data_IF_549497633951
#
_entry.id   IF_549497633951
#
_cell.length_a   1.000
_cell.length_b   1.000
_cell.length_c   1.000
_cell.angle_alpha   90.00
_cell.angle_beta   90.00
_cell.angle_gamma   90.00
#
_symmetry.space_group_name_H-M   'P 1'
#
loop_
_entity.id
_entity.type
_entity.pdbx_description
1 polymer ?
#
# COMPACT_ATOMS: atom_id res chain seq x y z
N UNK A 1 5.12 -23.20 -7.66
CA UNK A 1 5.00 -21.94 -6.99
C UNK A 1 6.12 -20.75 -7.36
N UNK A 2 5.60 -19.47 -8.12
CA UNK A 2 6.92 -18.73 -8.47
C UNK A 2 6.87 -17.78 -7.14
N UNK A 3 7.67 -18.12 -6.31
CA UNK A 3 8.40 -17.70 -5.06
C UNK A 3 8.64 -16.12 -5.26
N UNK A 4 8.76 -15.82 -6.40
CA UNK A 4 9.47 -14.51 -6.95
C UNK A 4 8.20 -13.76 -7.21
N UNK A 5 6.96 -14.06 -7.33
CA UNK A 5 6.03 -13.49 -7.96
C UNK A 5 5.05 -12.78 -6.79
N UNK A 6 4.87 -13.96 -5.47
CA UNK A 6 5.07 -13.98 -3.84
C UNK A 6 5.68 -12.63 -3.53
N UNK A 7 6.84 -13.00 -3.57
CA UNK A 7 7.70 -12.02 -2.78
C UNK A 7 7.59 -10.21 -3.50
N UNK A 8 7.29 -10.28 -4.82
CA UNK A 8 7.29 -8.84 -5.07
C UNK A 8 5.44 -8.84 -4.66
N UNK A 9 4.99 -9.36 -4.62
CA UNK A 9 3.23 -8.98 -4.35
C UNK A 9 3.36 -8.45 -2.64
N UNK A 10 4.62 -9.09 -1.92
CA UNK A 10 4.52 -8.54 -0.62
C UNK A 10 4.74 -7.51 -0.26
N UNK A 11 6.72 -6.82 -1.00
CA UNK A 11 6.96 -6.35 -1.14
C UNK A 11 6.33 -4.96 -1.61
N UNK A 12 5.94 -4.70 -2.68
CA UNK A 12 4.74 -4.10 -3.31
C UNK A 12 3.61 -3.96 -2.01
N UNK A 13 2.32 -4.84 -1.34
CA UNK A 13 1.99 -4.27 -0.25
C UNK A 13 2.44 -3.39 1.22
N UNK A 14 3.64 -3.92 1.08
CA UNK A 14 4.82 -2.85 2.17
C UNK A 14 4.95 -1.55 1.86
N UNK A 15 5.11 -1.41 0.42
CA UNK A 15 5.62 -0.03 -0.07
C UNK A 15 4.30 0.41 0.19
N UNK A 16 3.19 -0.07 -0.44
CA UNK A 16 1.74 0.36 -0.01
C UNK A 16 1.28 1.34 1.12
N UNK A 17 1.82 0.17 2.27
CA UNK A 17 2.17 0.54 3.83
C UNK A 17 2.40 1.83 4.22
N UNK A 18 3.89 2.09 3.51
CA UNK A 18 4.39 3.45 3.98
C UNK A 18 3.83 4.39 3.17
N UNK A 19 3.12 4.60 1.76
CA UNK A 19 2.33 5.47 1.70
C UNK A 19 1.21 5.68 2.28
N UNK A 20 0.70 4.99 2.83
CA UNK A 20 -0.44 5.42 3.24
C UNK A 20 -0.36 5.84 4.56
N UNK A 21 0.64 5.61 5.35
CA UNK A 21 1.11 5.99 6.24
C UNK A 21 1.81 7.39 6.21
N UNK A 22 2.16 7.78 5.27
CA UNK A 22 2.67 9.33 4.56
C UNK A 22 1.27 10.03 4.28
N UNK A 23 1.00 9.40 3.91
CA UNK A 23 -0.44 10.10 3.15
C UNK A 23 -1.69 10.51 4.45
N UNK A 24 -1.88 9.67 5.30
CA UNK A 24 -2.22 9.60 6.69
C UNK A 24 -1.77 11.32 7.46
N UNK A 25 -0.60 10.96 7.65
CA UNK A 25 0.24 12.05 8.17
C UNK A 25 0.16 13.61 7.73
N UNK A 26 -0.10 13.44 6.29
CA UNK A 26 0.10 14.71 5.50
C UNK A 26 -1.52 14.95 4.70
N UNK A 27 -2.46 14.48 5.67
CA UNK A 27 -3.76 15.14 5.32
C UNK A 27 -4.24 14.68 4.22
N UNK A 28 -4.18 13.75 3.81
CA UNK A 28 -4.35 12.95 2.78
C UNK A 28 -5.28 11.71 2.14
N UNK A 29 -6.40 12.07 2.98
CA UNK A 29 -7.16 11.03 3.80
C UNK A 29 -8.07 10.45 2.61
N UNK A 30 -8.21 11.03 0.95
CA UNK A 30 -8.55 10.87 -0.08
C UNK A 30 -7.71 9.15 -0.54
N UNK A 31 -6.51 9.49 -0.63
CA UNK A 31 -5.56 9.24 -1.40
C UNK A 31 -5.14 7.68 -0.17
N UNK A 32 -5.73 7.92 1.18
CA UNK A 32 -5.81 6.89 1.90
C UNK A 32 -6.46 5.72 1.70
N UNK A 33 -8.06 6.22 1.25
CA UNK A 33 -8.98 5.23 1.22
C UNK A 33 -8.73 4.33 -0.16
N UNK A 34 -7.61 5.10 -1.01
CA UNK A 34 -7.46 4.74 -2.50
C UNK A 34 -6.70 3.75 -2.20
N UNK A 35 -5.37 3.94 -1.89
CA UNK A 35 -4.09 3.08 -1.25
C UNK A 35 -4.68 2.06 -0.72
N UNK A 36 -5.50 1.60 0.16
CA UNK A 36 -6.09 0.57 1.16
C UNK A 36 -6.78 -0.38 0.46
N UNK A 37 -7.55 0.04 -0.63
CA UNK A 37 -8.56 -0.43 -1.35
C UNK A 37 -7.75 -1.09 -2.53
N UNK A 38 -6.62 -0.59 -2.98
CA UNK A 38 -5.31 -0.97 -4.18
C UNK A 38 -4.78 -2.55 -3.28
N UNK A 39 -4.29 -2.16 -1.60
CA UNK A 39 -3.36 -3.37 -0.92
C UNK A 39 -4.30 -4.10 -0.42
N UNK A 40 -6.13 -3.93 -0.63
CA UNK A 40 -6.89 -5.26 -0.03
C UNK A 40 -6.89 -6.20 -1.19
N UNK A 41 -7.10 -5.34 -2.34
CA UNK A 41 -7.37 -6.15 -3.73
C UNK A 41 -5.94 -7.05 -3.82
N UNK A 42 -4.84 -6.82 -3.68
CA UNK A 42 -3.48 -7.37 -3.92
C UNK A 42 -3.43 -8.33 -2.71
N UNK A 43 -3.54 -7.80 -1.96
CA UNK A 43 -3.92 -8.74 -0.36
C UNK A 43 -4.78 -10.03 -0.42
N UNK A 44 -6.09 -10.10 -1.39
CA UNK A 44 -7.15 -10.70 -1.92
C UNK A 44 -6.19 -12.35 -2.19
N UNK A 45 -5.88 -11.38 -4.00
CA UNK A 45 -5.46 -12.12 -4.54
C UNK A 45 -3.95 -13.42 -3.93
N UNK A 46 -3.23 -12.95 -3.36
CA UNK A 46 -2.13 -13.20 -2.72
C UNK A 46 -2.61 -14.34 -1.78
N UNK A 47 -3.54 -14.08 -1.18
CA UNK A 47 -4.22 -15.46 -0.33
C UNK A 47 -5.09 -16.37 -0.67
N UNK A 48 -5.38 -16.08 -1.93
CA UNK A 48 -6.10 -17.22 -3.32
C UNK A 48 -4.85 -17.86 -3.86
N UNK A 49 -3.73 -17.33 -3.92
CA UNK A 49 -2.53 -17.49 -4.59
C UNK A 49 -1.90 -18.80 -3.55
N UNK A 50 -1.97 -18.31 -2.27
CA UNK A 50 -1.46 -18.85 -1.41
C UNK A 50 -2.11 -19.95 -0.65
N UNK A 51 -3.21 -20.11 -0.94
CA UNK A 51 -4.24 -21.04 -0.40
C UNK A 51 -4.18 -22.25 -1.89
N UNK A 52 -4.55 -21.50 -2.92
CA UNK A 52 -4.08 -22.79 -4.05
C UNK A 52 -2.93 -23.33 -4.84
N UNK A 53 -1.87 -23.05 -4.09
CA UNK A 53 -0.62 -23.68 -4.06
C UNK A 53 -0.03 -23.30 -5.16
N UNK A 54 0.20 -24.70 -6.14
CA UNK A 54 0.52 -24.87 -7.59
C UNK A 54 -0.35 -24.14 -8.69
N UNK A 55 -1.77 -23.78 -8.47
CA UNK A 55 -2.91 -23.73 -9.23
C UNK A 55 -1.76 -22.22 -10.38
N UNK A 56 -2.10 -22.67 -11.51
CA UNK A 56 -1.52 -21.97 -12.82
C UNK A 56 -2.51 -20.69 -12.59
N UNK A 57 -3.98 -21.03 -12.76
CA UNK A 57 -5.00 -19.85 -12.47
C UNK A 57 -5.22 -18.64 -11.56
N UNK A 58 -4.67 -19.08 -10.30
CA UNK A 58 -4.46 -18.05 -8.90
C UNK A 58 -3.50 -17.39 -9.37
N UNK A 59 -2.17 -17.99 -9.80
CA UNK A 59 -1.01 -17.81 -10.26
C UNK A 59 -1.32 -16.65 -11.24
N UNK A 60 -1.79 -17.10 -12.86
CA UNK A 60 -2.20 -15.92 -13.41
C UNK A 60 -3.26 -14.77 -12.97
N UNK A 61 -4.06 -14.95 -11.90
CA UNK A 61 -5.07 -14.15 -11.37
C UNK A 61 -3.88 -13.12 -11.26
N UNK A 62 -3.14 -13.41 -9.69
CA UNK A 62 -2.18 -12.34 -9.25
C UNK A 62 -1.22 -11.38 -9.82
N UNK A 63 -0.46 -12.19 -10.81
CA UNK A 63 0.07 -11.05 -12.39
C UNK A 63 -0.83 -10.07 -13.03
N UNK A 64 -2.54 -10.50 -13.24
CA UNK A 64 -3.43 -9.38 -13.81
C UNK A 64 -3.47 -8.48 -12.59
N UNK A 65 -3.96 -8.40 -11.43
CA UNK A 65 -4.39 -7.78 -10.37
C UNK A 65 -2.85 -6.73 -10.10
N UNK A 66 -1.13 -7.28 -10.27
CA UNK A 66 -0.37 -6.50 -10.11
C UNK A 66 -0.48 -5.57 -11.31
N UNK A 67 -0.66 -6.19 -12.43
CA UNK A 67 -0.10 -5.50 -13.56
C UNK A 67 -1.64 -3.96 -13.51
N UNK A 68 -2.65 -4.46 -12.97
CA UNK A 68 -3.93 -3.59 -13.25
C UNK A 68 -3.86 -2.62 -12.17
N UNK A 69 -2.98 -2.76 -11.68
CA UNK A 69 -3.02 -1.85 -9.98
C UNK A 69 -1.70 -0.34 -10.86
N UNK A 70 -0.91 -0.44 -11.68
CA UNK A 70 -0.31 0.49 -12.07
C UNK A 70 -1.41 1.64 -12.78
N UNK A 71 -1.82 1.42 -13.62
CA UNK A 71 -2.99 2.07 -14.16
C UNK A 71 -4.38 2.86 -12.92
N UNK A 72 -4.35 1.93 -11.85
CA UNK A 72 -5.37 2.33 -10.19
C UNK A 72 -4.39 3.83 -10.29
N UNK A 73 -2.98 3.49 -9.81
CA UNK A 73 -2.00 4.27 -9.12
C UNK A 73 -1.48 5.95 -10.01
N UNK A 74 -1.84 5.49 -10.72
CA UNK A 74 -1.86 6.63 -11.93
C UNK A 74 -3.07 7.78 -11.86
N UNK A 75 -4.14 6.88 -11.52
CA UNK A 75 -5.78 7.27 -11.65
C UNK A 75 -6.10 8.30 -10.05
N UNK A 76 -5.29 7.99 -9.16
CA UNK A 76 -5.24 8.70 -7.84
C UNK A 76 -5.77 10.09 -7.76
N UNK A 77 -6.61 10.15 -6.92
CA UNK A 77 -6.49 11.26 -6.57
C UNK A 77 -5.94 12.75 -6.21
N UNK A 78 -5.15 13.46 -6.82
CA UNK A 78 -4.24 14.58 -6.81
C UNK A 78 -3.67 15.13 -5.26
N UNK A 79 -2.43 14.74 -5.14
CA UNK A 79 -1.80 15.33 -3.98
C UNK A 79 -2.16 16.79 -3.71
N UNK A 80 -2.55 17.13 -2.44
CA UNK A 80 -3.14 18.12 -1.68
C UNK A 80 -1.64 18.72 -0.96
N UNK A 81 -1.13 19.86 -1.56
CA UNK A 81 0.21 20.41 -1.12
C UNK A 81 -0.42 21.60 -0.08
N UNK A 82 -1.68 21.95 0.38
CA UNK A 82 -1.62 22.65 1.24
C UNK A 82 -2.55 22.79 2.62
N UNK A 83 -2.51 21.42 2.51
CA UNK A 83 -3.42 20.85 4.17
C UNK A 83 -2.03 19.93 4.65
N UNK A 84 -0.81 19.97 3.92
CA UNK A 84 0.48 19.21 4.55
C UNK A 84 0.35 20.07 5.98
N UNK A 85 1.11 21.00 6.11
CA UNK A 85 1.70 21.78 7.21
C UNK A 85 0.83 22.01 8.29
N UNK A 86 -0.57 22.06 8.11
CA UNK A 86 -1.28 21.69 9.32
C UNK A 86 -1.48 20.79 9.81
N UNK A 87 -1.50 19.24 8.76
CA UNK A 87 -1.75 18.12 9.50
C UNK A 87 -0.32 17.54 9.78
N UNK A 88 0.58 17.96 9.67
CA UNK A 88 1.94 17.50 10.23
C UNK A 88 2.45 17.86 11.64
N UNK A 89 1.24 19.23 12.26
CA UNK A 89 1.36 19.96 13.20
C UNK A 89 0.56 19.33 14.05
N UNK A 90 -0.79 18.89 13.57
CA UNK A 90 -1.88 18.38 14.30
C UNK A 90 -1.13 16.77 15.04
N UNK A 91 -0.25 15.94 14.01
CA UNK A 91 0.60 14.63 13.93
C UNK A 91 1.32 15.12 15.00
N UNK A 92 2.25 16.08 14.90
CA UNK A 92 3.20 16.09 15.78
C UNK A 92 2.90 16.85 17.40
N UNK A 93 1.81 17.17 17.65
CA UNK A 93 0.54 17.71 18.73
C UNK A 93 0.61 16.09 19.69
N UNK A 94 0.80 15.01 18.93
CA UNK A 94 -0.12 13.96 19.24
C UNK A 94 1.43 12.82 19.79
N UNK A 95 2.63 13.24 19.14
CA UNK A 95 3.80 12.67 19.46
C UNK A 95 4.13 11.82 18.18
N UNK A 96 3.18 11.82 16.89
CA UNK A 96 3.04 11.18 15.47
C UNK A 96 4.40 12.11 14.89
N UNK A 97 5.56 11.83 14.19
CA UNK A 97 6.38 12.09 12.95
C UNK A 97 6.40 11.62 11.88
N UNK A 98 6.91 12.38 11.01
CA UNK A 98 7.09 11.03 9.63
C UNK A 98 8.08 10.34 9.77
N UNK A 99 9.09 10.33 10.84
CA UNK A 99 10.30 9.88 11.32
C UNK A 99 10.22 8.67 12.14
N UNK A 100 8.68 8.48 12.80
CA UNK A 100 8.25 7.53 13.69
C UNK A 100 7.55 6.06 13.13
N UNK A 101 6.84 6.59 11.45
CA UNK A 101 6.61 6.05 10.75
C UNK A 101 7.37 4.70 9.91
N UNK A 102 8.80 5.23 9.87
CA UNK A 102 9.74 4.48 8.98
C UNK A 102 10.70 3.79 9.77
N UNK A 103 10.12 3.53 11.41
CA UNK A 103 11.13 2.58 12.32
C UNK A 103 10.58 1.21 11.72
N UNK A 104 11.78 0.81 10.63
CA UNK A 104 12.12 -0.58 10.87
C UNK A 104 11.93 -0.66 12.29
N UNK A 105 11.83 -1.63 13.26
CA UNK A 105 11.93 -2.70 14.33
C UNK A 105 12.79 -3.93 14.09
N UNK A 106 14.25 -2.47 14.14
CA UNK A 106 15.20 -3.54 14.15
C UNK A 106 15.39 -3.87 15.75
N UNK A 107 15.18 -5.29 16.01
CA UNK A 107 15.67 -6.22 16.82
C UNK A 107 15.66 -7.06 16.34
#
# INVERSE_FOLDING_TARGET
MSSKLVLNAVSFVNSLSKDISGNLVTGQESRVAEYLQIQRTVLEALTDKLEAGSDFKAEQNLENVLKAIDGKLDAMTPYDHEVVDESLKKWAAKGVTLSSLVDRQTA
#
